data_IF_394822170818
#
_entry.id   IF_394822170818
#
_cell.length_a   1.000
_cell.length_b   1.000
_cell.length_c   1.000
_cell.angle_alpha   90.00
_cell.angle_beta   90.00
_cell.angle_gamma   90.00
#
_symmetry.space_group_name_H-M   'P 1'
#
loop_
_entity.id
_entity.type
_entity.pdbx_description
1 polymer ?
#
# COMPACT_ATOMS: atom_id res chain seq x y z
N UNK A 1 -31.10 -50.93 -2.54
CA UNK A 1 -30.17 -50.10 -1.42
C UNK A 1 -30.13 -48.66 -1.78
N UNK A 2 -30.79 -47.87 -0.98
CA UNK A 2 -30.88 -46.38 -1.22
C UNK A 2 -29.72 -46.01 -0.40
N UNK A 3 -28.62 -45.09 -1.13
CA UNK A 3 -27.52 -43.91 -0.84
C UNK A 3 -27.37 -43.55 -1.58
N UNK A 4 -27.39 -42.30 -1.73
CA UNK A 4 -26.04 -40.88 -1.84
C UNK A 4 -27.01 -39.83 -1.70
N UNK A 5 -26.84 -39.47 -0.76
CA UNK A 5 -26.87 -37.72 -0.07
C UNK A 5 -25.39 -37.02 -0.15
N UNK A 6 -25.68 -36.07 -1.21
CA UNK A 6 -24.65 -35.04 -1.45
C UNK A 6 -25.01 -34.31 -2.70
N UNK A 7 -25.68 -33.19 -2.44
CA UNK A 7 -25.59 -31.99 -3.37
C UNK A 7 -26.18 -30.42 -2.32
N UNK A 8 -25.24 -30.38 -1.48
CA UNK A 8 -25.59 -28.99 -0.91
C UNK A 8 -23.68 -28.62 -0.97
N UNK A 9 -22.89 -27.97 -1.84
CA UNK A 9 -21.83 -27.85 -2.02
C UNK A 9 -22.08 -26.43 -3.05
N UNK A 10 -23.13 -25.21 -2.51
CA UNK A 10 -23.51 -23.77 -3.43
C UNK A 10 -23.68 -22.61 -2.44
N UNK A 11 -22.52 -21.64 -2.68
CA UNK A 11 -22.80 -20.55 -2.40
C UNK A 11 -21.88 -19.91 -1.11
N UNK A 12 -20.91 -19.81 -0.35
CA UNK A 12 -20.72 -18.28 -0.11
C UNK A 12 -19.21 -18.48 -0.93
N UNK A 13 -19.47 -17.18 -1.90
CA UNK A 13 -17.92 -16.79 -2.39
C UNK A 13 -18.40 -15.92 -3.01
N UNK A 14 -18.68 -15.24 -2.25
CA UNK A 14 -18.81 -13.33 -2.27
C UNK A 14 -18.96 -12.41 -1.83
N UNK A 15 -17.54 -11.96 -0.72
CA UNK A 15 -17.17 -11.11 -0.02
C UNK A 15 -16.01 -10.54 0.08
N UNK A 16 -15.46 -10.71 -0.98
CA UNK A 16 -13.77 -10.01 -0.89
C UNK A 16 -13.76 -9.09 -1.96
N UNK A 17 -14.61 -8.08 -1.89
CA UNK A 17 -14.30 -6.75 -2.80
C UNK A 17 -13.62 -6.07 -1.66
N UNK A 18 -12.69 -6.50 -1.22
CA UNK A 18 -11.19 -5.53 -0.59
C UNK A 18 -11.18 -4.53 -1.44
N UNK A 19 -11.54 -3.74 -1.47
CA UNK A 19 -10.87 -2.05 -2.67
C UNK A 19 -9.04 -2.90 -2.94
N UNK A 20 -8.52 -2.81 -3.58
CA UNK A 20 -7.04 -3.01 -3.69
C UNK A 20 -6.78 -1.57 -3.89
N UNK A 21 -6.71 -1.33 -2.52
CA UNK A 21 -5.88 0.31 -2.21
C UNK A 21 -4.28 -0.28 -3.14
N UNK A 22 -3.91 0.88 -3.83
CA UNK A 22 -2.96 0.69 -4.87
C UNK A 22 -1.57 0.63 -3.81
N UNK A 23 -0.94 -0.78 -3.81
CA UNK A 23 -0.14 -0.75 -3.42
C UNK A 23 1.03 0.24 -2.68
N UNK A 24 1.26 0.96 -1.87
CA UNK A 24 2.72 1.57 -1.88
C UNK A 24 3.84 0.92 -2.11
N UNK A 25 4.83 1.55 -2.95
CA UNK A 25 5.94 0.89 -2.94
C UNK A 25 6.98 1.42 -1.62
N UNK A 26 7.51 0.73 -0.81
CA UNK A 26 8.55 1.79 0.51
C UNK A 26 10.12 1.76 -0.71
N UNK A 27 10.38 2.98 -0.93
CA UNK A 27 12.07 3.78 -1.21
C UNK A 27 13.00 3.68 -0.50
N UNK A 28 12.75 4.15 1.07
CA UNK A 28 13.48 4.93 1.53
C UNK A 28 12.30 4.18 3.27
N UNK A 29 13.64 4.21 4.60
CA UNK A 29 13.57 4.70 5.79
C UNK A 29 14.30 4.83 6.65
N UNK A 30 14.22 5.63 7.50
CA UNK A 30 15.33 6.31 8.26
C UNK A 30 14.59 6.55 9.48
N UNK A 31 15.34 7.07 10.83
CA UNK A 31 14.87 7.43 11.95
C UNK A 31 15.32 9.25 12.44
N UNK A 32 14.11 10.04 12.79
CA UNK A 32 14.17 11.16 12.97
C UNK A 32 13.81 11.49 14.10
N UNK A 33 14.99 11.53 15.50
CA UNK A 33 14.62 10.73 16.74
C UNK A 33 14.02 9.49 17.01
N UNK A 34 13.11 9.79 18.00
CA UNK A 34 12.54 8.55 18.24
C UNK A 34 11.20 8.15 17.08
N UNK A 35 11.43 8.90 16.22
CA UNK A 35 10.27 8.84 14.75
C UNK A 35 10.95 7.47 13.92
N UNK A 36 10.18 6.82 13.34
CA UNK A 36 10.49 6.15 12.24
C UNK A 36 9.94 6.76 11.31
N UNK A 37 10.68 7.53 9.85
CA UNK A 37 9.89 7.36 8.78
C UNK A 37 10.70 6.82 7.64
N UNK A 38 9.60 6.91 6.97
CA UNK A 38 9.37 5.84 5.47
C UNK A 38 8.97 6.81 4.78
N UNK A 39 9.32 6.89 3.39
CA UNK A 39 9.55 7.29 1.97
C UNK A 39 8.77 6.14 1.25
N UNK A 40 7.64 6.10 0.44
CA UNK A 40 6.62 5.80 -0.63
C UNK A 40 6.39 6.26 -1.85
N UNK A 41 6.28 5.52 -2.80
CA UNK A 41 5.87 6.09 -3.95
C UNK A 41 4.28 5.12 -4.06
N UNK A 42 3.46 6.03 -5.12
CA UNK A 42 1.81 5.62 -5.09
C UNK A 42 2.12 5.94 -6.70
N UNK A 43 1.64 4.18 -7.03
CA UNK A 43 0.99 4.82 -8.66
C UNK A 43 -0.17 5.07 -8.70
N UNK A 44 -0.38 6.59 -9.68
CA UNK A 44 -1.42 7.54 -9.53
C UNK A 44 -2.66 6.67 -10.57
N UNK A 45 -1.89 5.78 -11.16
CA UNK A 45 -3.24 5.58 -12.77
C UNK A 45 -3.12 6.63 -13.93
N UNK A 46 -1.92 8.03 -13.89
CA UNK A 46 -1.96 8.73 -14.74
C UNK A 46 -0.44 8.48 -15.41
N UNK A 47 0.06 9.28 -16.43
CA UNK A 47 0.89 9.23 -17.17
C UNK A 47 0.43 9.30 -19.01
N UNK A 48 1.28 9.33 -19.52
CA UNK A 48 1.46 9.31 -21.25
C UNK A 48 2.71 8.14 -21.48
N UNK A 49 2.89 8.09 -23.23
CA UNK A 49 3.87 7.83 -23.51
C UNK A 49 5.12 8.19 -23.36
N UNK A 50 5.42 9.43 -23.63
CA UNK A 50 6.67 10.77 -23.05
C UNK A 50 7.04 10.44 -21.44
N UNK A 51 5.96 10.62 -20.73
CA UNK A 51 6.54 10.74 -19.04
C UNK A 51 5.96 9.72 -18.27
N UNK A 52 5.91 8.67 -19.35
CA UNK A 52 5.92 6.92 -18.30
C UNK A 52 4.36 7.34 -17.11
N UNK A 53 4.76 6.20 -16.50
CA UNK A 53 3.45 5.93 -15.17
C UNK A 53 4.34 6.77 -13.95
N UNK A 54 3.00 8.23 -13.67
CA UNK A 54 3.29 8.80 -12.32
C UNK A 54 2.71 8.19 -11.34
N UNK A 55 3.37 8.59 -10.05
CA UNK A 55 3.57 8.55 -8.79
C UNK A 55 3.38 9.54 -7.63
N UNK A 56 2.52 9.58 -6.80
CA UNK A 56 2.60 10.21 -5.93
C UNK A 56 4.22 9.44 -4.49
N UNK A 57 4.77 10.40 -3.82
CA UNK A 57 5.75 10.62 -2.91
C UNK A 57 4.93 10.52 -1.83
N UNK A 58 4.97 9.51 -0.99
CA UNK A 58 4.23 9.58 0.53
C UNK A 58 5.85 9.74 1.74
N UNK A 59 5.01 10.08 2.90
CA UNK A 59 6.07 10.20 3.53
C UNK A 59 5.04 9.48 4.60
N UNK A 60 5.52 8.40 5.64
CA UNK A 60 5.18 7.67 6.55
C UNK A 60 5.80 8.33 7.84
N UNK A 61 5.59 8.63 8.74
CA UNK A 61 5.70 9.07 10.01
C UNK A 61 5.36 8.18 10.88
N UNK A 62 5.88 7.16 11.95
CA UNK A 62 5.49 6.54 12.83
C UNK A 62 6.54 6.33 14.37
N UNK A 63 5.45 6.47 15.30
CA UNK A 63 6.34 6.49 16.66
C UNK A 63 6.95 4.73 16.72
N UNK A 64 8.67 5.19 17.13
CA UNK A 64 9.02 3.61 17.61
C UNK A 64 8.84 3.21 18.53
N UNK A 65 8.27 1.95 18.59
CA UNK A 65 8.18 0.86 20.16
C UNK A 65 9.29 0.74 20.62
N UNK A 66 9.69 0.26 21.73
CA UNK A 66 10.88 -0.86 22.33
C UNK A 66 10.86 -1.99 21.88
N UNK A 67 9.58 -2.95 21.30
CA UNK A 67 9.60 -3.91 21.01
C UNK A 67 10.05 -4.15 19.23
N UNK A 68 10.33 -2.71 18.73
CA UNK A 68 10.40 -2.91 17.63
C UNK A 68 9.37 -2.50 16.57
N UNK A 69 8.58 -2.28 16.91
CA UNK A 69 7.41 -2.29 16.20
C UNK A 69 6.94 -0.80 16.13
N UNK A 70 5.77 -0.19 15.34
CA UNK A 70 5.09 0.67 14.88
C UNK A 70 4.28 1.29 15.55
N UNK A 71 3.61 2.38 15.64
CA UNK A 71 2.89 2.66 16.50
C UNK A 71 2.02 4.17 15.36
N UNK A 72 1.15 4.94 16.15
CA UNK A 72 0.41 6.14 15.17
C UNK A 72 1.37 6.86 14.23
N UNK A 73 1.20 5.95 13.00
CA UNK A 73 1.79 6.03 11.80
C UNK A 73 0.53 6.99 10.90
N UNK A 74 1.01 7.91 10.52
CA UNK A 74 0.87 9.04 9.87
C UNK A 74 0.94 9.60 8.25
N UNK A 75 0.41 8.95 7.24
CA UNK A 75 0.82 9.40 5.98
C UNK A 75 0.46 10.59 5.52
N UNK A 76 1.51 11.78 4.89
CA UNK A 76 1.57 12.57 4.43
C UNK A 76 2.19 12.55 2.73
N UNK A 77 1.27 13.00 2.00
CA UNK A 77 1.45 13.08 0.85
C UNK A 77 2.76 14.50 0.23
N UNK A 78 3.87 14.21 -0.09
CA UNK A 78 4.91 14.94 -0.30
C UNK A 78 4.95 16.07 -1.97
N UNK A 79 4.87 15.18 -2.85
CA UNK A 79 4.36 15.27 -4.57
C UNK A 79 3.86 14.63 -4.88
N UNK A 80 2.91 15.05 -5.67
CA UNK A 80 1.92 14.56 -6.40
C UNK A 80 2.38 14.13 -8.14
N UNK A 81 2.11 12.82 -8.64
CA UNK A 81 2.37 13.11 -9.90
C UNK A 81 3.48 13.49 -10.54
N UNK A 82 4.58 12.90 -9.96
CA UNK A 82 6.17 13.00 -10.58
C UNK A 82 6.21 11.65 -10.85
N UNK A 83 7.55 11.98 -11.70
CA UNK A 83 7.82 10.65 -12.13
C UNK A 83 9.17 10.14 -11.80
N UNK A 84 9.23 8.70 -11.54
CA UNK A 84 10.36 7.99 -10.25
C UNK A 84 11.71 8.35 -10.68
N UNK A 85 11.91 8.62 -11.52
CA UNK A 85 13.66 9.22 -11.67
C UNK A 85 13.64 10.86 -11.70
N UNK A 86 12.95 11.41 -11.08
CA UNK A 86 12.71 12.86 -10.44
C UNK A 86 13.21 12.93 -9.11
N UNK A 87 12.79 11.70 -8.93
CA UNK A 87 12.89 11.93 -7.14
C UNK A 87 14.37 10.88 -6.42
N UNK A 88 14.50 10.53 -7.09
CA UNK A 88 15.96 9.54 -6.97
C UNK A 88 17.13 9.98 -8.31
#
# INVERSE_FOLDING_TARGET
MKTKIAFALLGFAVAASGCVTSPNVLIGQGLVGERVVRFAIQPTGQGTQETGQLFNLLMRMCNANDNGTTSECKDTMLLENVMPRSVY
#
